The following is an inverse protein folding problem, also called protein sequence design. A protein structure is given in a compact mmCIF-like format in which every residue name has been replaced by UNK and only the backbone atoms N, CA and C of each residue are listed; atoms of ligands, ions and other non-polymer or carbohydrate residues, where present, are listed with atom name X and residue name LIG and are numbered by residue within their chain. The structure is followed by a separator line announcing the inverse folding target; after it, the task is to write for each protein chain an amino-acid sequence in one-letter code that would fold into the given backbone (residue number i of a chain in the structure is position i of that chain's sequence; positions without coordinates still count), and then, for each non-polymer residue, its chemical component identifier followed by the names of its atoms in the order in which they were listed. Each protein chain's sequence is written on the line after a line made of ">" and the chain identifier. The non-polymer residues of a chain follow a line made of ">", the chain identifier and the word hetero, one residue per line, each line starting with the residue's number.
data_IF_926341946648
#
_entry.id   IF_926341946648
#
_cell.length_a   1.000
_cell.length_b   1.000
_cell.length_c   1.000
_cell.angle_alpha   90.00
_cell.angle_beta   90.00
_cell.angle_gamma   90.00
#
_symmetry.space_group_name_H-M   'P 1'
#
loop_
_entity.id
_entity.type
_entity.pdbx_description
1 polymer ?
#
# COMPACT_ATOMS: atom_id res chain seq x y z
N UNK A 1 37.41 -21.05 -7.97
CA UNK A 1 36.80 -20.17 -8.91
C UNK A 1 37.68 -18.79 -8.52
N UNK A 2 38.03 -17.94 -9.64
CA UNK A 2 38.98 -16.77 -9.07
C UNK A 2 38.53 -16.32 -7.94
N UNK A 3 39.17 -15.35 -6.76
CA UNK A 3 38.10 -14.11 -5.95
C UNK A 3 38.12 -13.38 -6.86
N UNK A 4 38.59 -13.16 -7.95
CA UNK A 4 37.75 -12.19 -8.90
C UNK A 4 36.65 -11.89 -9.41
N UNK A 5 36.12 -12.94 -9.52
CA UNK A 5 34.46 -13.24 -9.99
C UNK A 5 33.62 -12.77 -9.16
N UNK A 6 34.33 -13.33 -7.61
CA UNK A 6 33.16 -13.18 -6.48
C UNK A 6 33.12 -11.74 -5.98
N UNK A 7 34.01 -10.82 -5.97
CA UNK A 7 33.89 -9.37 -5.80
C UNK A 7 32.46 -8.96 -6.79
N UNK A 8 32.79 -8.77 -8.31
CA UNK A 8 31.54 -8.35 -8.67
C UNK A 8 29.95 -9.02 -8.79
N UNK A 9 30.13 -10.35 -7.83
CA UNK A 9 29.01 -10.64 -7.73
C UNK A 9 28.04 -10.53 -5.91
N UNK A 10 29.39 -10.03 -5.38
CA UNK A 10 29.05 -10.08 -3.97
C UNK A 10 28.45 -8.05 -4.09
N UNK A 11 29.21 -7.65 -5.03
CA UNK A 11 28.43 -6.06 -5.38
C UNK A 11 27.11 -6.16 -5.78
N UNK A 12 27.02 -6.85 -6.83
CA UNK A 12 25.63 -6.64 -7.30
C UNK A 12 24.48 -7.57 -6.53
N UNK A 13 24.72 -8.08 -5.53
CA UNK A 13 23.89 -9.07 -4.10
C UNK A 13 23.49 -7.06 -3.35
N UNK A 14 25.06 -6.53 -2.79
CA UNK A 14 24.41 -5.08 -2.61
C UNK A 14 24.14 -4.44 -3.38
N UNK A 15 24.07 -3.84 -4.17
CA UNK A 15 23.20 -3.51 -4.98
C UNK A 15 21.69 -3.86 -5.09
N UNK A 16 21.20 -4.99 -5.06
CA UNK A 16 19.95 -5.55 -5.64
C UNK A 16 19.32 -5.31 -4.09
N UNK A 17 19.82 -5.79 -2.83
CA UNK A 17 19.59 -4.78 -1.68
C UNK A 17 19.39 -3.49 -1.60
N UNK A 18 20.06 -3.03 -2.01
CA UNK A 18 19.92 -1.72 -1.83
C UNK A 18 18.55 -1.06 -2.35
N UNK A 19 18.88 -1.63 -3.45
CA UNK A 19 17.52 -0.96 -4.20
C UNK A 19 16.07 -1.35 -3.79
N UNK A 20 15.88 -2.28 -3.13
CA UNK A 20 14.73 -3.26 -2.49
C UNK A 20 14.50 -2.01 -1.31
N UNK A 21 15.75 -2.03 -0.41
CA UNK A 21 15.56 -0.81 0.42
C UNK A 21 14.99 0.67 0.11
N UNK A 22 15.38 0.89 -1.03
CA UNK A 22 14.97 2.51 -1.20
C UNK A 22 13.48 2.01 -1.87
N UNK A 23 13.39 1.30 -2.81
CA UNK A 23 11.80 1.07 -3.44
C UNK A 23 10.65 1.22 -1.60
N UNK A 24 11.31 0.39 -0.99
CA UNK A 24 10.03 0.08 -0.05
C UNK A 24 9.95 1.42 0.58
N UNK A 25 11.45 2.16 1.14
CA UNK A 25 10.98 3.76 1.21
C UNK A 25 10.40 4.73 0.35
N UNK A 26 10.44 4.62 -0.94
CA UNK A 26 9.80 5.61 -1.86
C UNK A 26 8.33 4.99 -1.54
N UNK A 27 7.95 3.78 -1.57
CA UNK A 27 6.34 3.26 -1.26
C UNK A 27 6.10 4.03 0.30
N UNK A 28 6.57 4.14 0.92
CA UNK A 28 6.17 4.26 2.44
C UNK A 28 5.97 6.41 1.58
N UNK A 29 6.95 6.90 1.65
CA UNK A 29 6.97 8.09 1.83
C UNK A 29 5.51 8.69 0.36
N UNK A 30 5.53 7.96 -0.62
CA UNK A 30 4.45 8.21 -1.19
C UNK A 30 2.89 7.91 -0.26
N UNK A 31 3.17 6.66 0.13
CA UNK A 31 1.82 6.03 0.76
C UNK A 31 1.21 7.45 2.20
N UNK A 32 3.09 7.17 2.80
CA UNK A 32 2.66 8.60 3.81
C UNK A 32 1.77 10.11 3.15
N UNK A 33 2.32 10.61 1.53
CA UNK A 33 1.60 11.85 1.48
C UNK A 33 0.45 11.77 1.34
N UNK A 34 -0.27 10.86 0.25
CA UNK A 34 -1.44 10.55 0.25
C UNK A 34 -2.08 10.44 1.20
N UNK A 35 -2.01 9.74 2.31
CA UNK A 35 -2.67 9.73 3.55
C UNK A 35 -2.94 10.90 4.02
N UNK A 36 -1.98 11.72 4.32
CA UNK A 36 -1.68 13.20 4.80
C UNK A 36 -2.58 14.21 3.77
N UNK A 37 -2.72 13.84 2.62
CA UNK A 37 -3.20 14.41 1.77
C UNK A 37 -4.86 14.39 2.00
N UNK A 38 -5.56 13.26 2.06
CA UNK A 38 -7.04 13.09 1.85
C UNK A 38 -7.66 12.41 2.86
N UNK A 39 -7.00 11.78 3.99
CA UNK A 39 -6.89 11.32 5.12
C UNK A 39 -6.23 11.38 6.53
N UNK A 40 -6.49 13.19 7.08
CA UNK A 40 -5.68 13.76 7.55
C UNK A 40 -5.77 13.10 9.20
N UNK A 41 -7.08 13.08 9.30
CA UNK A 41 -7.69 13.09 10.73
C UNK A 41 -7.56 11.25 10.64
N UNK A 42 -6.74 11.04 12.27
CA UNK A 42 -6.51 10.03 12.73
C UNK A 42 -7.77 8.54 13.46
N UNK A 43 -8.49 9.71 14.03
CA UNK A 43 -9.90 8.85 14.87
C UNK A 43 -11.19 9.07 13.83
N UNK A 44 -11.34 10.00 12.75
CA UNK A 44 -12.44 9.75 11.74
C UNK A 44 -12.27 8.56 11.03
N UNK A 45 -13.54 8.06 10.70
CA UNK A 45 -13.65 7.37 9.83
C UNK A 45 -13.98 7.65 8.36
N UNK A 46 -13.82 7.22 7.60
CA UNK A 46 -13.88 7.81 5.98
C UNK A 46 -15.11 6.84 5.61
N UNK A 47 -16.14 7.06 5.07
CA UNK A 47 -17.02 6.53 4.36
C UNK A 47 -16.35 5.74 2.60
N UNK A 48 -17.05 4.88 2.18
CA UNK A 48 -16.34 4.43 0.94
C UNK A 48 -16.27 5.35 -0.31
N UNK A 49 -18.01 6.72 -0.16
CA UNK A 49 -17.59 7.76 -1.26
C UNK A 49 -16.10 8.54 -1.27
N UNK A 50 -16.14 8.58 -0.10
CA UNK A 50 -14.52 9.67 0.55
C UNK A 50 -13.87 8.57 0.10
N UNK A 51 -13.49 7.70 0.67
CA UNK A 51 -12.41 6.44 0.03
C UNK A 51 -11.98 6.81 -1.53
N UNK A 52 -12.99 6.03 -2.69
CA UNK A 52 -13.39 5.97 -3.75
C UNK A 52 -13.17 7.38 -4.41
N UNK A 53 -13.54 8.67 -4.23
CA UNK A 53 -13.10 9.60 -4.53
C UNK A 53 -12.01 10.31 -4.13
N UNK A 54 -11.18 9.79 -3.22
CA UNK A 54 -9.61 9.85 -2.67
C UNK A 54 -8.84 9.30 -4.08
N UNK A 55 -9.38 7.91 -4.32
CA UNK A 55 -8.33 7.22 -5.55
C UNK A 55 -8.86 7.38 -6.73
N UNK A 56 -10.01 8.15 -6.65
CA UNK A 56 -10.28 8.89 -8.68
C UNK A 56 -11.07 7.63 -9.15
N UNK A 57 -11.50 6.74 -8.59
CA UNK A 57 -12.52 5.90 -8.82
C UNK A 57 -14.18 5.87 -8.20
N UNK A 58 -14.82 5.38 -9.55
CA UNK A 58 -16.27 5.29 -8.91
C UNK A 58 -16.25 4.49 -8.14
N UNK A 59 -17.27 4.26 -7.24
CA UNK A 59 -17.69 3.75 -5.61
C UNK A 59 -18.00 2.10 -6.20
N UNK A 60 -18.55 2.01 -7.40
CA UNK A 60 -18.60 0.43 -7.84
C UNK A 60 -17.21 0.21 -8.30
N UNK A 61 -16.51 0.47 -8.96
CA UNK A 61 -15.55 0.04 -9.48
C UNK A 61 -14.24 -0.03 -8.22
N UNK A 62 -14.11 0.89 -7.20
CA UNK A 62 -13.57 0.45 -6.00
C UNK A 62 -14.16 -0.52 -5.39
N UNK A 63 -15.54 -0.55 -4.59
CA UNK A 63 -16.18 -1.69 -4.30
C UNK A 63 -15.46 -3.15 -5.06
N UNK A 64 -15.32 -3.19 -5.92
CA UNK A 64 -15.02 -4.27 -6.71
C UNK A 64 -13.85 -4.45 -6.65
N UNK A 65 -12.40 -3.82 -6.82
CA UNK A 65 -10.90 -3.90 -6.38
C UNK A 65 -11.28 -4.50 -4.73
N UNK A 66 -12.01 -3.67 -4.02
CA UNK A 66 -11.69 -4.49 -2.52
C UNK A 66 -12.20 -5.44 -2.60
N UNK A 67 -13.34 -5.90 -3.10
CA UNK A 67 -13.94 -7.62 -3.44
C UNK A 67 -12.82 -8.33 -3.87
N UNK A 68 -12.52 -7.73 -4.94
CA UNK A 68 -10.82 -8.73 -5.05
C UNK A 68 -10.03 -8.61 -4.75
N UNK A 69 -9.38 -7.66 -3.68
CA UNK A 69 -8.32 -8.00 -2.77
C UNK A 69 -8.56 -9.19 -1.46
N UNK A 70 -10.14 -8.88 -1.07
CA UNK A 70 -9.93 -9.95 -0.12
C UNK A 70 -10.60 -11.17 -0.53
N UNK A 71 -11.13 -11.41 -1.50
CA UNK A 71 -11.49 -13.01 -2.14
C UNK A 71 -9.84 -13.71 -2.76
N UNK A 72 -8.53 -12.75 -2.46
CA UNK A 72 -7.49 -13.23 -2.85
C UNK A 72 -6.42 -13.20 -1.77
N UNK A 73 -7.14 -12.74 -0.56
CA UNK A 73 -6.50 -12.57 1.00
C UNK A 73 -5.27 -11.90 1.08
N UNK A 74 -5.55 -10.36 -0.04
CA UNK A 74 -4.46 -9.68 -0.19
C UNK A 74 -4.90 -8.68 0.67
N UNK A 75 -5.44 -8.33 1.28
CA UNK A 75 -6.26 -7.44 2.08
C UNK A 75 -7.67 -7.99 2.73
N UNK A 76 -7.75 -7.45 4.11
CA UNK A 76 -8.75 -7.62 5.06
C UNK A 76 -9.27 -6.03 5.72
N UNK A 77 -10.45 -6.01 5.82
CA UNK A 77 -10.80 -4.49 6.98
C UNK A 77 -10.54 -5.27 8.37
N UNK A 78 -9.86 -4.38 8.50
CA UNK A 78 -9.55 -4.27 10.31
C UNK A 78 -9.28 -3.66 11.07
N UNK A 79 -9.97 -3.47 12.46
CA UNK A 79 -9.66 -2.01 13.05
C UNK A 79 -8.51 -2.39 13.94
N UNK A 80 -8.07 -1.33 14.22
CA UNK A 80 -6.79 -1.22 15.43
C UNK A 80 -6.34 -2.74 16.17
N UNK A 81 -7.42 -3.02 16.23
CA UNK A 81 -7.83 -4.11 17.75
C UNK A 81 -7.81 -5.47 17.41
N UNK A 82 -8.03 -4.95 15.84
CA UNK A 82 -7.91 -6.63 15.09
C UNK A 82 -9.76 -7.18 14.91
N UNK A 83 -10.66 -6.47 15.30
CA UNK A 83 -12.08 -6.66 14.71
C UNK A 83 -12.29 -6.48 13.78
N UNK A 84 -13.25 -7.33 12.63
CA UNK A 84 -13.03 -6.72 11.37
C UNK A 84 -14.36 -5.60 11.24
N UNK A 85 -14.30 -4.27 10.21
CA UNK A 85 -14.87 -3.10 10.41
C UNK A 85 -16.22 -3.63 9.25
N UNK A 86 -17.38 -2.79 9.04
CA UNK A 86 -18.24 -2.81 8.26
C UNK A 86 -17.50 -1.96 6.91
N UNK A 87 -17.36 -2.43 5.48
CA UNK A 87 -17.08 -1.89 4.92
C UNK A 87 -17.67 -1.20 3.58
N UNK A 88 -18.46 -0.19 5.00
CA UNK A 88 -18.90 1.18 4.48
C UNK A 88 -18.14 2.21 5.18
N UNK A 89 -17.39 1.79 5.93
CA UNK A 89 -16.46 2.71 6.98
C UNK A 89 -15.01 2.34 7.16
N UNK A 90 -14.23 3.26 6.95
CA UNK A 90 -12.54 2.91 6.88
C UNK A 90 -11.88 3.94 8.00
N UNK A 91 -11.20 3.21 8.73
CA UNK A 91 -10.29 4.07 9.48
C UNK A 91 -9.10 4.18 8.43
N UNK A 92 -7.89 5.52 8.93
CA UNK A 92 -6.69 5.64 8.68
C UNK A 92 -5.73 5.04 8.44
N UNK A 93 -5.84 4.00 9.43
CA UNK A 93 -5.09 2.55 10.18
C UNK A 93 -5.25 1.43 8.75
N UNK A 94 -6.84 1.14 8.42
CA UNK A 94 -7.03 0.38 7.50
C UNK A 94 -6.53 1.00 6.19
N UNK A 95 -6.52 2.21 5.71
CA UNK A 95 -6.32 2.81 4.61
C UNK A 95 -4.61 3.06 4.24
N UNK A 96 -3.84 2.91 5.85
CA UNK A 96 -2.58 2.87 5.39
C UNK A 96 -1.82 1.53 4.75
N UNK A 97 -2.86 0.14 5.39
CA UNK A 97 -2.49 -0.64 4.93
C UNK A 97 -3.11 -1.19 2.99
N UNK A 98 -3.75 -0.67 3.02
CA UNK A 98 -4.57 -0.34 1.51
C UNK A 98 -3.63 0.27 0.70
N UNK A 99 -3.21 1.83 0.79
CA UNK A 99 -2.46 2.72 -0.20
C UNK A 99 -1.45 1.70 0.11
N UNK A 100 -0.72 1.29 0.89
CA UNK A 100 0.90 0.93 1.02
C UNK A 100 0.51 -0.71 -0.29
N UNK A 101 -0.30 -1.49 -0.21
CA UNK A 101 -0.54 -2.36 -0.89
C UNK A 101 -0.63 -2.08 -1.83
N UNK A 102 -1.24 -0.85 -2.39
CA UNK A 102 -1.67 -0.61 -4.23
C UNK A 102 -0.17 -0.18 -4.89
N UNK A 103 0.28 1.28 -3.55
CA UNK A 103 1.54 1.80 -3.90
C UNK A 103 2.78 0.46 -4.55
N UNK A 104 2.69 -0.67 -3.69
CA UNK A 104 3.45 -1.77 -3.71
C UNK A 104 3.00 -2.62 -5.46
N UNK A 105 1.80 -3.28 -5.08
CA UNK A 105 1.58 -3.63 -6.57
C UNK A 105 1.72 -3.07 -7.59
N UNK A 106 1.23 -1.22 -7.39
CA UNK A 106 1.08 -0.37 -8.75
C UNK A 106 2.84 -0.22 -9.04
N UNK A 107 3.45 -0.76 -9.30
CA UNK A 107 4.31 -0.04 -10.84
C UNK A 107 3.72 0.26 -12.10
N UNK A 108 2.60 1.43 -11.39
CA UNK A 108 2.61 1.83 -12.65
C UNK A 108 2.83 2.82 -13.06
N UNK A 109 3.38 2.89 -14.05
CA UNK A 109 3.78 4.03 -14.65
C UNK A 109 2.72 5.32 -14.39
N UNK A 110 3.74 6.10 -14.21
CA UNK A 110 3.34 8.25 -14.06
C UNK A 110 2.84 8.24 -15.83
#
# INVERSE_FOLDING_TARGET
>A
MPKIIQYPLILFIIALIAKIIIDNICIIIKSNKFLNKYFKDKDKLYSLEEVSSAFRLEKEHFSQLLSTLEKYHYFSFFNKKGVTMVKDYYSRYELKYLVRLLSKKQKLKY
#
